data_IF_362005060071
#
_entry.id   IF_362005060071
#
_cell.length_a   1.000
_cell.length_b   1.000
_cell.length_c   1.000
_cell.angle_alpha   90.00
_cell.angle_beta   90.00
_cell.angle_gamma   90.00
#
_symmetry.space_group_name_H-M   'P 1'
#
loop_
_entity.id
_entity.type
_entity.pdbx_description
1 polymer ?
2 non-polymer ?
3 non-polymer ?
#
# COMPACT_ATOMS: atom_id res chain seq x y z
N UNK A 2 3.73 11.04 13.66
CA UNK A 2 3.26 10.87 15.06
C UNK A 2 4.46 10.79 16.02
N UNK A 3 4.16 10.64 17.31
CA UNK A 3 5.20 10.57 18.33
C UNK A 3 6.15 9.38 18.11
N UNK A 5 9.00 6.99 16.84
CA UNK A 5 10.36 7.23 16.38
C UNK A 5 10.75 6.30 15.23
N UNK A 6 11.72 6.72 14.39
CA UNK A 6 12.20 5.95 13.25
C UNK A 6 12.33 4.46 13.54
N UNK A 7 13.02 4.11 14.63
CA UNK A 7 13.20 2.70 14.99
C UNK A 7 11.89 2.01 15.37
N UNK A 8 10.93 2.77 15.88
CA UNK A 8 9.64 2.21 16.25
C UNK A 8 8.80 1.96 14.99
N UNK A 9 8.84 2.91 14.07
CA UNK A 9 8.10 2.79 12.83
C UNK A 9 8.58 1.53 12.13
N UNK A 10 9.89 1.34 12.09
CA UNK A 10 10.44 0.17 11.42
C UNK A 10 9.96 -1.14 12.06
N UNK A 11 9.98 -1.21 13.39
CA UNK A 11 9.52 -2.42 14.07
C UNK A 11 8.09 -2.70 13.64
N UNK A 12 7.28 -1.65 13.60
CA UNK A 12 5.89 -1.77 13.19
C UNK A 12 5.84 -2.37 11.79
N UNK A 13 6.62 -1.79 10.88
CA UNK A 13 6.65 -2.28 9.50
C UNK A 13 7.19 -3.72 9.48
N UNK A 14 8.22 -3.96 10.29
CA UNK A 14 8.83 -5.29 10.38
C UNK A 14 7.76 -6.36 10.58
N UNK A 15 6.65 -5.96 11.20
CA UNK A 15 5.54 -6.88 11.48
C UNK A 15 4.58 -7.05 10.33
N UNK A 16 4.92 -6.54 9.15
CA UNK A 16 4.02 -6.65 8.03
C UNK A 16 4.75 -6.93 6.76
N UNK A 17 5.95 -6.38 6.66
CA UNK A 17 6.75 -6.54 5.47
C UNK A 17 8.00 -7.31 5.83
N UNK A 18 8.43 -8.20 4.95
CA UNK A 18 9.64 -8.96 5.23
C UNK A 18 10.74 -8.32 4.41
N UNK A 19 11.90 -8.13 5.02
CA UNK A 19 13.00 -7.53 4.27
C UNK A 19 12.81 -6.06 3.93
N UNK A 20 13.41 -5.65 2.82
CA UNK A 20 13.32 -4.27 2.36
C UNK A 20 13.59 -3.24 3.46
N UNK A 21 14.68 -3.43 4.21
CA UNK A 21 15.04 -2.51 5.29
C UNK A 21 15.28 -1.08 4.82
N UNK A 22 16.12 -0.93 3.80
CA UNK A 22 16.40 0.41 3.28
C UNK A 22 15.10 1.15 3.06
N UNK A 23 14.12 0.47 2.47
CA UNK A 23 12.85 1.09 2.20
C UNK A 23 12.14 1.44 3.50
N UNK A 24 12.13 0.50 4.44
CA UNK A 24 11.47 0.80 5.69
C UNK A 24 12.12 2.05 6.28
N UNK A 25 13.45 2.04 6.34
CA UNK A 25 14.19 3.17 6.88
C UNK A 25 13.78 4.45 6.20
N UNK A 26 13.66 4.39 4.88
CA UNK A 26 13.27 5.56 4.08
C UNK A 26 11.92 6.15 4.52
N UNK A 27 10.85 5.36 4.45
CA UNK A 27 9.55 5.88 4.87
C UNK A 27 9.55 6.36 6.32
N UNK A 28 10.33 5.72 7.19
CA UNK A 28 10.38 6.13 8.59
C UNK A 28 10.94 7.55 8.74
N UNK A 29 12.07 7.79 8.09
CA UNK A 29 12.70 9.10 8.11
C UNK A 29 11.64 10.08 7.58
N UNK A 30 11.14 9.84 6.37
CA UNK A 30 10.15 10.72 5.78
C UNK A 30 9.02 11.01 6.77
N UNK A 31 8.49 9.98 7.40
CA UNK A 31 7.40 10.17 8.33
C UNK A 31 7.80 10.95 9.57
N UNK A 32 8.88 10.52 10.21
CA UNK A 32 9.35 11.17 11.43
C UNK A 32 9.60 12.66 11.19
N UNK A 33 10.17 12.95 10.03
CA UNK A 33 10.49 14.31 9.64
C UNK A 33 9.29 15.24 9.81
N UNK A 34 8.08 14.68 9.77
CA UNK A 34 6.90 15.50 9.94
C UNK A 34 6.72 15.84 11.41
N UNK A 35 7.17 14.96 12.29
CA UNK A 35 7.06 15.22 13.72
C UNK A 35 8.06 16.30 14.07
N UNK A 36 9.22 16.24 13.44
CA UNK A 36 10.26 17.23 13.68
C UNK A 36 9.83 18.60 13.18
N UNK A 37 9.23 18.63 11.99
CA UNK A 37 8.82 19.90 11.44
C UNK A 37 7.89 20.59 12.41
N UNK A 39 7.64 20.46 15.57
CA UNK A 39 8.38 21.04 16.68
C UNK A 39 9.02 22.40 16.36
N UNK A 40 9.44 22.58 15.11
CA UNK A 40 10.08 23.83 14.70
C UNK A 40 9.13 25.01 14.87
N UNK A 41 9.62 26.21 14.61
CA UNK A 41 8.79 27.40 14.72
C UNK A 41 8.80 28.16 13.41
N UNK A 42 7.76 28.96 13.20
CA UNK A 42 7.68 29.73 11.98
C UNK A 42 8.86 30.68 11.97
N UNK A 43 9.41 31.00 10.78
CA UNK A 43 9.01 30.55 9.44
C UNK A 43 9.47 29.13 9.10
N UNK A 44 10.63 28.77 9.62
CA UNK A 44 11.24 27.47 9.35
C UNK A 44 10.29 26.27 9.32
N UNK A 45 9.13 26.42 9.94
CA UNK A 45 8.13 25.36 10.01
C UNK A 45 7.51 25.11 8.64
N UNK A 46 6.84 26.12 8.08
CA UNK A 46 6.25 25.94 6.76
C UNK A 46 7.38 25.88 5.74
N UNK A 47 8.52 26.46 6.10
CA UNK A 47 9.69 26.47 5.23
C UNK A 47 10.09 25.06 4.83
N UNK A 48 10.20 24.16 5.79
CA UNK A 48 10.59 22.78 5.47
C UNK A 48 9.52 21.96 4.72
N UNK A 49 9.92 21.39 3.59
CA UNK A 49 9.02 20.62 2.75
C UNK A 49 9.21 19.12 3.00
N UNK A 50 8.20 18.31 2.63
CA UNK A 50 8.22 16.85 2.81
C UNK A 50 9.40 16.17 2.09
N UNK A 51 9.99 15.17 2.73
CA UNK A 51 11.11 14.41 2.17
C UNK A 51 10.57 13.25 1.33
N UNK A 52 10.01 13.56 0.17
CA UNK A 52 9.44 12.57 -0.74
C UNK A 52 10.40 11.44 -1.10
N UNK A 53 9.84 10.30 -1.47
CA UNK A 53 10.61 9.11 -1.77
C UNK A 53 10.42 8.52 -3.16
N UNK A 54 11.51 8.00 -3.73
CA UNK A 54 11.43 7.35 -5.03
C UNK A 54 11.90 5.93 -4.78
N UNK A 56 12.76 2.28 -5.91
CA UNK A 56 13.12 1.69 -7.19
C UNK A 56 13.20 0.19 -7.00
N UNK A 57 12.25 -0.52 -7.60
CA UNK A 57 12.26 -1.96 -7.41
C UNK A 57 11.33 -2.74 -8.32
N UNK A 58 11.57 -4.06 -8.44
CA UNK A 58 10.78 -4.96 -9.27
C UNK A 58 9.43 -5.24 -8.61
N UNK A 59 8.44 -5.51 -9.44
CA UNK A 59 7.10 -5.79 -8.97
C UNK A 59 7.03 -6.95 -7.99
N UNK A 60 6.17 -6.81 -6.98
CA UNK A 60 5.97 -7.85 -6.01
C UNK A 60 6.87 -7.88 -4.79
N UNK A 61 7.74 -6.90 -4.63
CA UNK A 61 8.64 -6.91 -3.48
C UNK A 61 8.16 -6.15 -2.23
N UNK A 62 7.03 -5.46 -2.32
CA UNK A 62 6.51 -4.77 -1.14
C UNK A 62 6.39 -3.25 -1.20
N UNK A 63 6.74 -2.67 -2.35
CA UNK A 63 6.68 -1.23 -2.50
C UNK A 63 5.36 -0.62 -2.04
N UNK A 64 4.25 -1.05 -2.62
CA UNK A 64 2.98 -0.47 -2.17
C UNK A 64 2.68 -0.78 -0.70
N UNK A 65 2.90 -2.04 -0.32
CA UNK A 65 2.63 -2.48 1.03
C UNK A 65 3.26 -1.56 2.04
N UNK A 66 4.55 -1.31 1.88
CA UNK A 66 5.25 -0.42 2.80
C UNK A 66 4.50 0.90 2.96
N UNK A 67 4.17 1.53 1.84
CA UNK A 67 3.44 2.81 1.88
C UNK A 67 2.09 2.66 2.56
N UNK A 68 1.30 1.64 2.18
CA UNK A 68 -0.01 1.43 2.79
C UNK A 68 0.15 1.30 4.30
N UNK A 69 1.04 0.40 4.72
CA UNK A 69 1.29 0.18 6.13
C UNK A 69 1.76 1.45 6.80
N UNK A 70 2.68 2.15 6.17
CA UNK A 70 3.17 3.39 6.76
C UNK A 70 1.98 4.28 7.05
N UNK A 71 1.08 4.39 6.06
CA UNK A 71 -0.10 5.21 6.18
C UNK A 71 -0.96 4.80 7.37
N UNK A 72 -1.21 3.50 7.49
CA UNK A 72 -2.02 2.98 8.59
C UNK A 72 -1.40 3.33 9.94
N UNK A 73 -0.15 2.92 10.14
CA UNK A 73 0.51 3.16 11.40
C UNK A 73 0.51 4.65 11.77
N UNK A 74 0.35 5.51 10.77
CA UNK A 74 0.36 6.94 11.02
C UNK A 74 -1.04 7.54 11.01
N UNK A 75 -2.07 6.69 10.98
CA UNK A 75 -3.46 7.15 10.94
C UNK A 75 -3.54 8.36 10.02
N UNK A 76 -3.06 8.17 8.79
CA UNK A 76 -3.02 9.23 7.80
C UNK A 76 -3.80 8.92 6.53
N UNK A 77 -4.35 9.95 5.88
CA UNK A 77 -5.10 9.72 4.64
C UNK A 77 -4.13 9.20 3.57
N UNK A 78 -4.43 8.04 2.99
CA UNK A 78 -3.58 7.47 1.95
C UNK A 78 -4.26 7.58 0.59
N UNK A 79 -3.62 7.01 -0.43
CA UNK A 79 -4.15 6.99 -1.79
C UNK A 79 -3.06 6.55 -2.76
N UNK A 80 -3.37 5.51 -3.52
CA UNK A 80 -2.45 4.97 -4.49
C UNK A 80 -3.03 5.47 -5.81
N UNK A 81 -2.19 5.61 -6.82
CA UNK A 81 -2.65 6.06 -8.12
C UNK A 81 -1.64 5.72 -9.18
N UNK A 82 -2.12 5.20 -10.29
CA UNK A 82 -1.25 4.82 -11.40
C UNK A 82 -0.92 6.01 -12.30
N UNK A 83 0.34 6.42 -12.27
CA UNK A 83 0.81 7.53 -13.07
C UNK A 83 0.33 7.39 -14.52
N UNK A 84 0.41 6.18 -15.05
CA UNK A 84 0.00 5.91 -16.43
C UNK A 84 -1.40 6.46 -16.70
N UNK A 85 -2.23 6.42 -15.67
CA UNK A 85 -3.60 6.90 -15.72
C UNK A 85 -3.76 8.25 -16.41
N UNK A 86 -2.78 9.11 -16.27
CA UNK A 86 -2.89 10.43 -16.86
C UNK A 86 -2.33 10.57 -18.27
N UNK A 87 -2.07 9.46 -18.94
CA UNK A 87 -1.55 9.53 -20.30
C UNK A 87 -2.48 8.94 -21.36
N UNK A 88 -3.17 7.86 -21.01
CA UNK A 88 -4.09 7.20 -21.93
C UNK A 88 -4.87 8.19 -22.80
N UNK A 89 -4.73 8.06 -24.11
CA UNK A 89 -5.40 8.94 -25.07
C UNK A 89 -6.74 9.45 -24.56
N UNK A 90 -6.79 10.73 -24.21
CA UNK A 90 -8.02 11.32 -23.71
C UNK A 90 -7.80 12.39 -22.65
N UNK A 91 -7.55 11.96 -21.41
CA UNK A 91 -7.35 12.88 -20.29
C UNK A 91 -8.65 13.67 -20.10
N UNK A 92 -9.71 13.20 -20.73
CA UNK A 92 -11.02 13.83 -20.66
C UNK A 92 -11.87 13.20 -19.56
N UNK A 93 -11.25 12.99 -18.39
CA UNK A 93 -11.96 12.40 -17.27
C UNK A 93 -11.67 13.12 -15.97
N UNK A 94 -10.42 13.01 -15.50
CA UNK A 94 -9.98 13.66 -14.27
C UNK A 94 -8.47 13.87 -14.32
N UNK A 95 -8.03 15.08 -13.99
CA UNK A 95 -6.61 15.40 -14.00
C UNK A 95 -5.94 15.07 -12.68
N UNK A 96 -4.79 15.70 -12.45
CA UNK A 96 -4.03 15.46 -11.23
C UNK A 96 -4.77 15.86 -9.96
N UNK A 97 -5.70 16.81 -10.09
CA UNK A 97 -6.47 17.26 -8.95
C UNK A 97 -7.33 16.15 -8.36
N UNK A 98 -7.67 15.15 -9.17
CA UNK A 98 -8.47 14.03 -8.70
C UNK A 98 -7.80 13.41 -7.48
N UNK A 99 -6.48 13.22 -7.59
CA UNK A 99 -5.64 12.66 -6.52
C UNK A 99 -5.92 13.41 -5.22
N UNK A 100 -5.69 14.71 -5.24
CA UNK A 100 -5.92 15.53 -4.05
C UNK A 100 -7.38 15.42 -3.57
N UNK A 101 -8.33 15.37 -4.50
CA UNK A 101 -9.71 15.25 -4.07
C UNK A 101 -9.91 13.90 -3.41
N UNK A 102 -9.57 12.82 -4.12
CA UNK A 102 -9.66 11.47 -3.58
C UNK A 102 -9.12 11.51 -2.15
N UNK A 103 -7.82 11.76 -2.05
CA UNK A 103 -7.13 11.85 -0.78
C UNK A 103 -7.89 12.69 0.26
N UNK A 104 -8.54 13.77 -0.19
CA UNK A 104 -9.27 14.62 0.75
C UNK A 104 -10.50 13.90 1.28
N UNK A 105 -11.20 13.19 0.40
CA UNK A 105 -12.39 12.45 0.79
C UNK A 105 -12.03 11.51 1.94
N UNK A 106 -11.03 10.67 1.70
CA UNK A 106 -10.55 9.72 2.68
C UNK A 106 -10.26 10.38 4.01
N UNK A 107 -9.66 11.56 3.98
CA UNK A 107 -9.33 12.28 5.20
C UNK A 107 -10.59 12.52 6.04
N UNK A 109 -13.45 10.70 5.79
CA UNK A 109 -13.83 9.35 6.18
C UNK A 109 -12.88 8.78 7.24
N UNK A 110 -11.87 9.57 7.62
CA UNK A 110 -10.90 9.15 8.61
C UNK A 110 -11.15 9.86 9.93
N UNK A 111 -11.74 11.05 9.85
CA UNK A 111 -12.04 11.80 11.06
C UNK A 111 -13.45 11.41 11.47
N UNK A 112 -14.17 10.85 10.51
CA UNK A 112 -15.55 10.40 10.72
C UNK A 112 -15.60 9.17 11.59
N UNK A 113 -15.33 8.01 11.01
CA UNK A 113 -15.33 6.74 11.75
C UNK A 113 -14.50 6.91 13.01
N UNK A 114 -13.48 7.76 12.90
CA UNK A 114 -12.56 8.05 13.99
C UNK A 114 -13.16 9.12 14.91
N UNK A 115 -14.47 9.29 14.83
CA UNK A 115 -15.16 10.27 15.65
C UNK A 115 -16.49 9.71 16.11
N UNK A 116 -17.26 9.18 15.16
CA UNK A 116 -18.57 8.59 15.47
C UNK A 116 -18.37 7.56 16.57
N UNK A 117 -17.13 7.11 16.73
CA UNK A 117 -16.77 6.13 17.74
C UNK A 117 -15.59 6.63 18.57
N UNK A 118 -15.52 7.95 18.79
CA UNK A 118 -14.42 8.52 19.56
C UNK A 118 -14.93 9.45 20.66
N UNK A 119 -15.28 10.67 20.28
CA UNK A 119 -15.79 11.65 21.23
C UNK A 119 -17.21 11.27 21.62
N UNK A 120 -17.64 10.10 21.14
CA UNK A 120 -18.98 9.62 21.44
C UNK A 120 -19.04 8.94 22.81
N UNK A 121 -18.31 9.47 23.79
CA UNK A 121 -18.31 8.90 25.12
C UNK A 121 -19.71 8.99 25.73
N UNK A 122 -20.69 9.29 24.90
CA UNK A 122 -22.08 9.39 25.31
C UNK A 122 -23.01 8.82 24.25
N UNK A 123 -22.64 7.67 23.69
CA UNK A 123 -23.44 6.98 22.68
C UNK A 123 -24.45 6.14 23.44
N UNK A 124 -24.49 6.35 24.75
CA UNK A 124 -25.38 5.67 25.68
C UNK A 124 -25.71 6.68 26.78
N UNK A 125 -26.74 6.39 27.57
CA UNK A 125 -27.15 7.29 28.66
C UNK A 125 -27.73 8.59 28.10
N UNK A 126 -27.68 8.74 26.77
CA UNK A 126 -28.19 9.93 26.08
C UNK A 126 -28.76 9.55 24.72
N UNK A 127 -28.21 8.51 24.10
CA UNK A 127 -28.67 8.05 22.79
C UNK A 127 -30.17 7.80 22.82
N UNK A 128 -30.61 7.04 23.82
CA UNK A 128 -32.02 6.72 23.97
C UNK A 128 -32.48 7.30 25.31
N UNK A 129 -33.41 6.62 25.98
CA UNK A 129 -33.91 7.08 27.28
C UNK A 129 -34.64 8.42 27.16
N UNK A 130 -34.57 9.03 25.97
CA UNK A 130 -35.21 10.31 25.71
C UNK A 130 -36.64 10.34 26.20
N UNK A 226 -32.97 2.10 19.38
CA UNK A 226 -31.89 2.30 20.33
C UNK A 226 -31.01 3.47 19.90
N UNK A 227 -29.70 3.25 19.87
CA UNK A 227 -28.74 4.28 19.48
C UNK A 227 -28.85 4.56 17.97
N UNK A 228 -27.75 4.46 17.25
CA UNK A 228 -27.71 4.69 15.80
C UNK A 228 -28.05 6.14 15.43
N UNK A 229 -29.28 6.53 15.70
CA UNK A 229 -29.75 7.88 15.40
C UNK A 229 -29.06 8.86 16.35
N UNK A 230 -28.03 8.35 17.05
CA UNK A 230 -27.26 9.15 17.99
C UNK A 230 -26.02 9.71 17.33
N UNK A 231 -25.37 8.92 16.48
CA UNK A 231 -24.15 9.34 15.79
C UNK A 231 -24.25 10.76 15.24
N UNK A 232 -25.46 11.15 14.83
CA UNK A 232 -25.69 12.47 14.27
C UNK A 232 -25.68 13.56 15.34
N UNK A 233 -24.65 13.54 16.20
CA UNK A 233 -24.52 14.53 17.26
C UNK A 233 -23.09 15.01 17.42
N UNK A 234 -22.93 16.26 17.87
CA UNK A 234 -21.62 16.86 18.07
C UNK A 234 -20.80 16.92 16.78
N UNK A 235 -21.27 16.25 15.74
CA UNK A 235 -20.59 16.22 14.44
C UNK A 235 -20.14 17.63 14.03
N UNK A 236 -21.06 18.40 13.46
CA UNK A 236 -20.75 19.75 13.02
C UNK A 236 -19.80 19.71 11.82
N UNK A 237 -20.35 19.53 10.61
CA UNK A 237 -19.55 19.48 9.38
C UNK A 237 -18.56 20.63 9.21
N UNK A 238 -18.78 21.72 9.95
CA UNK A 238 -17.89 22.88 9.89
C UNK A 238 -16.59 22.57 10.63
N UNK A 239 -16.68 21.63 11.56
CA UNK A 239 -15.52 21.20 12.35
C UNK A 239 -15.01 19.88 11.78
N UNK A 240 -15.93 19.06 11.28
CA UNK A 240 -15.59 17.77 10.71
C UNK A 240 -14.65 17.96 9.52
N UNK A 241 -15.11 18.70 8.52
CA UNK A 241 -14.31 18.95 7.31
C UNK A 241 -13.01 19.68 7.62
N UNK A 242 -13.08 20.63 8.55
CA UNK A 242 -11.88 21.37 8.96
C UNK A 242 -10.69 20.45 9.22
N UNK A 243 -10.82 19.59 10.22
CA UNK A 243 -9.74 18.66 10.56
C UNK A 243 -9.41 17.76 9.37
N UNK A 244 -10.42 17.44 8.57
CA UNK A 244 -10.23 16.60 7.39
C UNK A 244 -9.28 17.32 6.42
N UNK A 245 -9.61 18.56 6.09
CA UNK A 245 -8.78 19.35 5.20
C UNK A 245 -7.44 19.55 5.89
N UNK A 246 -7.48 19.54 7.22
CA UNK A 246 -6.27 19.71 8.00
C UNK A 246 -5.47 18.40 7.94
N UNK A 247 -6.18 17.28 7.86
CA UNK A 247 -5.55 15.97 7.80
C UNK A 247 -4.74 15.82 6.52
N UNK A 248 -5.41 15.92 5.38
CA UNK A 248 -4.70 15.80 4.12
C UNK A 248 -3.56 16.80 4.08
N UNK A 249 -3.82 18.01 4.54
CA UNK A 249 -2.79 19.04 4.51
C UNK A 249 -1.56 18.72 5.33
N UNK A 250 -1.76 18.14 6.51
CA UNK A 250 -0.64 17.86 7.38
C UNK A 250 -0.13 16.41 7.40
N UNK A 251 -0.96 15.48 6.94
CA UNK A 251 -0.59 14.05 6.96
C UNK A 251 -0.79 13.22 5.70
N UNK A 252 -1.51 13.75 4.72
CA UNK A 252 -1.77 13.02 3.50
C UNK A 252 -0.54 12.34 2.90
N UNK A 253 -0.76 11.17 2.32
CA UNK A 253 0.30 10.39 1.70
C UNK A 253 -0.16 9.82 0.35
N UNK A 254 0.34 10.41 -0.73
CA UNK A 254 0.01 9.97 -2.08
C UNK A 254 1.06 8.98 -2.58
N UNK A 255 0.61 7.85 -3.11
CA UNK A 255 1.53 6.83 -3.63
C UNK A 255 1.43 6.81 -5.16
N UNK A 256 2.41 7.39 -5.82
CA UNK A 256 2.43 7.45 -7.27
C UNK A 256 3.08 6.16 -7.81
N UNK A 257 2.26 5.26 -8.32
CA UNK A 257 2.76 3.98 -8.83
C UNK A 257 3.30 4.03 -10.26
N UNK A 258 4.22 3.13 -10.57
CA UNK A 258 4.80 3.04 -11.91
C UNK A 258 5.06 4.42 -12.49
N UNK A 259 5.88 5.21 -11.83
CA UNK A 259 6.14 6.54 -12.36
C UNK A 259 7.19 6.48 -13.44
N UNK A 260 7.94 5.39 -13.50
CA UNK A 260 8.96 5.29 -14.53
C UNK A 260 8.32 5.08 -15.88
N UNK A 261 6.99 4.94 -15.88
CA UNK A 261 6.25 4.73 -17.12
C UNK A 261 5.72 6.02 -17.73
N UNK A 262 6.46 7.11 -17.56
CA UNK A 262 6.07 8.38 -18.13
C UNK A 262 7.31 9.24 -18.35
N UNK A 263 8.41 8.59 -18.77
CA UNK A 263 9.68 9.26 -19.02
C UNK A 263 9.99 9.31 -20.51
N UNK A 264 11.24 8.95 -20.84
CA UNK A 264 11.72 8.92 -22.21
C UNK A 264 12.98 8.06 -22.33
N UNK A 267 15.52 6.40 -32.57
CA UNK A 267 14.96 7.43 -31.70
C UNK A 267 13.46 7.62 -31.95
N UNK A 268 12.86 6.68 -32.67
CA UNK A 268 11.43 6.75 -32.97
C UNK A 268 10.63 6.66 -31.67
N UNK A 269 11.33 6.39 -30.58
CA UNK A 269 10.73 6.29 -29.26
C UNK A 269 10.80 7.66 -28.59
N UNK A 270 11.32 8.64 -29.33
CA UNK A 270 11.44 9.99 -28.80
C UNK A 270 10.38 10.96 -29.30
N UNK A 271 9.70 10.59 -30.39
CA UNK A 271 8.66 11.44 -30.96
C UNK A 271 7.46 11.51 -30.01
N UNK A 272 7.65 10.96 -28.81
CA UNK A 272 6.62 10.95 -27.77
C UNK A 272 7.18 11.54 -26.48
N UNK A 273 6.84 12.79 -26.22
CA UNK A 273 7.31 13.47 -25.01
C UNK A 273 6.12 13.78 -24.11
N UNK A 274 4.93 13.35 -24.52
CA UNK A 274 3.72 13.58 -23.75
C UNK A 274 3.97 13.20 -22.29
N UNK A 275 4.69 12.10 -22.10
CA UNK A 275 5.01 11.63 -20.76
C UNK A 275 5.63 12.74 -19.94
N UNK A 276 6.55 13.48 -20.54
CA UNK A 276 7.19 14.59 -19.84
C UNK A 276 6.16 15.64 -19.50
N UNK A 277 5.19 15.81 -20.39
CA UNK A 277 4.14 16.79 -20.15
C UNK A 277 3.27 16.34 -18.99
N UNK A 278 3.36 15.05 -18.69
CA UNK A 278 2.60 14.45 -17.60
C UNK A 278 3.26 14.85 -16.28
N UNK A 279 4.54 14.52 -16.15
CA UNK A 279 5.28 14.86 -14.94
C UNK A 279 5.03 16.35 -14.70
N UNK A 280 4.88 17.08 -15.80
CA UNK A 280 4.62 18.52 -15.75
C UNK A 280 3.33 18.79 -14.98
N UNK A 281 2.24 18.13 -15.36
CA UNK A 281 0.95 18.32 -14.70
C UNK A 281 0.94 17.76 -13.29
N UNK A 282 1.83 16.81 -13.05
CA UNK A 282 1.95 16.16 -11.76
C UNK A 282 2.71 17.11 -10.81
N UNK A 283 3.60 17.88 -11.42
CA UNK A 283 4.48 18.82 -10.73
C UNK A 283 3.89 19.71 -9.64
N UNK A 284 2.93 20.58 -9.99
CA UNK A 284 2.28 21.49 -9.03
C UNK A 284 1.92 20.83 -7.69
N UNK A 285 1.45 19.59 -7.76
CA UNK A 285 1.06 18.83 -6.57
C UNK A 285 2.24 18.65 -5.64
N UNK A 286 3.33 18.10 -6.17
CA UNK A 286 4.51 17.87 -5.35
C UNK A 286 5.17 19.18 -5.00
N UNK A 287 5.07 20.15 -5.90
CA UNK A 287 5.65 21.49 -5.70
C UNK A 287 4.78 22.31 -4.73
N UNK A 288 3.68 21.74 -4.27
CA UNK A 288 2.81 22.47 -3.35
C UNK A 288 1.89 23.43 -4.06
N UNK A 289 0.60 23.42 -3.70
CA UNK A 289 -0.39 24.30 -4.31
C UNK A 289 -1.77 24.06 -3.71
N UNK A 290 -2.77 24.81 -4.14
CA UNK A 290 -4.11 24.66 -3.59
C UNK A 290 -5.12 24.05 -4.57
N UNK A 291 -5.97 23.18 -4.05
CA UNK A 291 -6.98 22.52 -4.87
C UNK A 291 -8.36 22.61 -4.25
N UNK A 292 -9.37 22.84 -5.09
CA UNK A 292 -10.74 22.94 -4.62
C UNK A 292 -11.32 21.55 -4.42
N UNK A 293 -12.10 21.39 -3.35
CA UNK A 293 -12.75 20.11 -3.04
C UNK A 293 -14.05 20.35 -2.30
N UNK A 294 -14.97 19.40 -2.44
CA UNK A 294 -16.27 19.50 -1.80
C UNK A 294 -16.16 19.62 -0.28
N UNK A 295 -14.95 19.60 0.24
CA UNK A 295 -14.77 19.71 1.69
C UNK A 295 -13.98 20.98 2.05
N UNK A 296 -13.69 21.80 1.05
CA UNK A 296 -12.95 23.02 1.29
C UNK A 296 -11.73 23.07 0.37
N UNK A 298 -7.85 22.27 0.08
CA UNK A 298 -6.68 21.60 0.60
C UNK A 298 -5.41 22.08 -0.11
N UNK A 299 -4.36 22.30 0.68
CA UNK A 299 -3.08 22.78 0.14
C UNK A 299 -2.05 21.63 0.18
N UNK A 300 -1.72 21.11 -0.99
CA UNK A 300 -0.79 19.99 -1.12
C UNK A 300 0.64 20.27 -0.62
N UNK A 301 0.88 21.46 -0.10
CA UNK A 301 2.22 21.82 0.37
C UNK A 301 2.94 20.85 1.32
N UNK A 302 2.23 20.25 2.26
CA UNK A 302 2.93 19.35 3.19
C UNK A 302 2.57 17.88 3.05
N UNK A 303 2.17 17.49 1.85
CA UNK A 303 1.80 16.11 1.59
C UNK A 303 3.04 15.26 1.30
N UNK A 304 3.03 14.02 1.79
CA UNK A 304 4.15 13.11 1.60
C UNK A 304 3.89 12.29 0.35
N UNK A 305 4.82 12.38 -0.60
CA UNK A 305 4.69 11.64 -1.85
C UNK A 305 5.66 10.48 -1.94
N UNK A 306 5.15 9.33 -2.37
CA UNK A 306 5.98 8.16 -2.53
C UNK A 306 5.77 7.70 -3.95
N UNK A 307 6.80 7.82 -4.78
CA UNK A 307 6.70 7.38 -6.16
C UNK A 307 7.60 6.17 -6.31
N UNK A 308 7.06 5.08 -6.82
CA UNK A 308 7.86 3.87 -7.02
C UNK A 308 7.96 3.61 -8.52
N UNK A 309 8.83 2.67 -8.89
CA UNK A 309 8.99 2.39 -10.30
C UNK A 309 10.11 1.40 -10.54
N UNK A 310 9.89 0.52 -11.51
CA UNK A 310 10.87 -0.49 -11.87
C UNK A 310 12.10 0.19 -12.45
N UNK A 311 11.89 1.20 -13.26
CA UNK A 311 13.04 1.88 -13.86
C UNK A 311 13.97 0.86 -14.49
N UNK A 312 13.41 -0.10 -15.21
CA UNK A 312 14.23 -1.08 -15.90
C UNK A 312 14.43 -0.48 -17.30
N UNK A 313 13.43 0.28 -17.73
CA UNK A 313 13.43 0.96 -19.03
C UNK A 313 14.22 2.24 -18.95
N UNK A 314 13.78 3.13 -18.06
CA UNK A 314 14.42 4.43 -17.87
C UNK A 314 15.13 4.51 -16.54
N UNK A 315 15.79 5.64 -16.30
CA UNK A 315 16.48 5.87 -15.05
C UNK A 315 15.91 7.13 -14.40
N UNK A 316 15.90 7.19 -13.06
CA UNK A 316 15.36 8.35 -12.34
C UNK A 316 15.87 9.66 -12.92
N UNK A 317 17.14 9.65 -13.30
CA UNK A 317 17.79 10.83 -13.86
C UNK A 317 17.10 11.34 -15.12
N UNK A 318 16.19 10.53 -15.68
CA UNK A 318 15.47 10.89 -16.88
C UNK A 318 14.21 11.66 -16.59
N UNK A 319 13.84 11.74 -15.32
CA UNK A 319 12.65 12.46 -14.91
C UNK A 319 12.95 13.95 -15.13
N UNK A 320 11.93 14.76 -15.34
CA UNK A 320 12.17 16.18 -15.53
C UNK A 320 12.91 16.68 -14.27
N UNK A 321 13.84 17.64 -14.44
CA UNK A 321 14.59 18.15 -13.29
C UNK A 321 13.73 18.49 -12.09
N UNK A 322 12.63 19.21 -12.30
CA UNK A 322 11.76 19.59 -11.17
C UNK A 322 11.34 18.41 -10.29
N UNK A 323 11.04 17.28 -10.90
CA UNK A 323 10.66 16.09 -10.14
C UNK A 323 11.87 15.50 -9.37
N UNK A 324 13.04 15.45 -9.99
CA UNK A 324 14.20 14.90 -9.31
C UNK A 324 14.43 15.71 -8.05
N UNK A 325 14.32 17.02 -8.20
CA UNK A 325 14.55 17.88 -7.06
C UNK A 325 13.59 17.61 -5.91
N UNK A 326 12.38 17.21 -6.26
CA UNK A 326 11.38 16.95 -5.26
C UNK A 326 11.28 15.48 -4.86
N UNK A 327 12.28 14.69 -5.25
CA UNK A 327 12.34 13.28 -4.88
C UNK A 327 13.70 13.12 -4.20
N UNK A 328 13.84 13.72 -3.00
CA UNK A 328 15.02 13.77 -2.12
C UNK A 328 15.56 12.44 -1.74
N UNK A 329 14.68 11.56 -1.29
CA UNK A 329 15.08 10.24 -0.84
C UNK A 329 14.98 9.19 -1.91
N UNK A 330 16.11 8.58 -2.25
CA UNK A 330 16.11 7.51 -3.25
C UNK A 330 16.43 6.21 -2.51
N UNK A 331 15.54 5.22 -2.57
CA UNK A 331 15.77 3.95 -1.89
C UNK A 331 15.48 2.82 -2.85
N UNK A 332 16.24 1.73 -2.79
CA UNK A 332 16.02 0.62 -3.72
C UNK A 332 15.60 -0.68 -3.03
N UNK A 333 14.55 -1.32 -3.54
CA UNK A 333 14.09 -2.57 -2.93
C UNK A 333 14.64 -3.76 -3.71
N UNK A 334 14.82 -4.88 -3.00
CA UNK A 334 15.38 -6.08 -3.59
C UNK A 334 14.37 -7.15 -3.89
N UNK A 335 14.75 -8.08 -4.77
CA UNK A 335 13.87 -9.17 -5.13
C UNK A 335 13.69 -10.05 -3.89
N UNK A 336 12.69 -10.93 -3.90
CA UNK A 336 12.48 -11.79 -2.75
C UNK A 336 12.97 -13.20 -3.05
N UNK A 337 13.70 -13.76 -2.10
CA UNK A 337 14.22 -15.12 -2.23
C UNK A 337 13.12 -16.10 -1.83
N UNK A 338 13.24 -17.35 -2.25
CA UNK A 338 12.22 -18.33 -1.87
C UNK A 338 12.07 -18.32 -0.36
N UNK A 339 13.18 -18.05 0.33
CA UNK A 339 13.18 -17.99 1.79
C UNK A 339 12.27 -16.87 2.28
N UNK A 340 12.33 -15.75 1.56
CA UNK A 340 11.50 -14.61 1.90
C UNK A 340 10.03 -15.01 1.79
N UNK A 341 9.70 -15.80 0.76
CA UNK A 341 8.33 -16.26 0.58
C UNK A 341 7.93 -17.10 1.79
N UNK A 342 8.85 -17.95 2.20
CA UNK A 342 8.65 -18.82 3.34
C UNK A 342 8.25 -18.05 4.61
N UNK A 343 8.87 -16.89 4.80
CA UNK A 343 8.56 -16.05 5.97
C UNK A 343 7.22 -15.34 5.77
N UNK A 344 7.11 -14.67 4.62
CA UNK A 344 5.90 -13.94 4.29
C UNK A 344 4.71 -14.87 4.45
N UNK A 345 4.91 -16.14 4.12
CA UNK A 345 3.84 -17.11 4.23
C UNK A 345 3.35 -17.32 5.65
N UNK A 346 4.11 -16.86 6.66
CA UNK A 346 3.67 -17.06 8.05
C UNK A 346 3.99 -16.05 9.16
N UNK A 347 4.94 -15.14 8.93
CA UNK A 347 5.31 -14.18 9.98
C UNK A 347 4.48 -12.90 9.94
N UNK A 348 4.42 -12.26 8.78
CA UNK A 348 3.61 -11.03 8.74
C UNK A 348 2.27 -11.26 9.43
N UNK A 349 1.83 -10.29 10.22
CA UNK A 349 0.51 -10.44 10.84
C UNK A 349 -0.49 -10.68 9.71
N UNK A 350 -1.41 -11.60 9.93
CA UNK A 350 -2.40 -11.91 8.92
C UNK A 350 -1.77 -12.44 7.65
N UNK A 351 -0.75 -13.28 7.81
CA UNK A 351 -0.09 -13.92 6.67
C UNK A 351 -1.12 -14.89 6.08
N UNK A 352 -0.82 -15.44 4.89
CA UNK A 352 -1.78 -16.33 4.25
C UNK A 352 -2.11 -17.60 5.03
N UNK A 353 -1.14 -18.16 5.74
CA UNK A 353 -1.46 -19.36 6.50
C UNK A 353 -2.33 -19.00 7.69
N UNK A 354 -2.09 -17.84 8.28
CA UNK A 354 -2.90 -17.43 9.41
C UNK A 354 -4.34 -17.29 8.90
N UNK A 355 -4.50 -16.61 7.78
CA UNK A 355 -5.82 -16.41 7.18
C UNK A 355 -6.58 -17.70 6.89
N UNK A 356 -6.00 -18.60 6.11
CA UNK A 356 -6.69 -19.84 5.80
C UNK A 356 -6.98 -20.64 7.06
N UNK A 357 -6.07 -20.58 8.02
CA UNK A 357 -6.26 -21.31 9.25
C UNK A 357 -7.50 -20.76 9.95
N UNK A 358 -7.61 -19.44 9.99
CA UNK A 358 -8.75 -18.79 10.64
C UNK A 358 -10.05 -19.05 9.89
N UNK A 359 -10.03 -18.87 8.58
CA UNK A 359 -11.22 -19.06 7.76
C UNK A 359 -11.76 -20.51 7.90
N UNK A 361 -11.23 -22.53 10.40
CA UNK A 361 -11.68 -22.70 11.77
C UNK A 361 -13.15 -22.35 11.83
N UNK A 362 -13.54 -21.46 10.94
CA UNK A 362 -14.92 -21.03 10.88
C UNK A 362 -15.86 -22.18 10.57
N UNK A 363 -15.39 -23.13 9.77
CA UNK A 363 -16.18 -24.28 9.37
C UNK A 363 -16.01 -25.38 10.41
N UNK A 364 -15.18 -25.10 11.40
CA UNK A 364 -14.93 -26.08 12.43
C UNK A 364 -13.78 -26.99 12.03
N UNK A 365 -12.98 -26.57 11.05
CA UNK A 365 -11.84 -27.38 10.62
C UNK A 365 -10.51 -26.75 11.07
N UNK A 366 -9.76 -27.49 11.86
CA UNK A 366 -8.49 -27.00 12.34
C UNK A 366 -7.38 -27.49 11.43
N UNK A 367 -6.84 -26.61 10.58
CA UNK A 367 -5.78 -27.02 9.68
C UNK A 367 -4.41 -26.62 10.21
N UNK A 368 -3.40 -27.36 9.78
CA UNK A 368 -2.04 -27.09 10.22
C UNK A 368 -1.05 -27.23 9.08
N UNK A 369 -0.03 -26.37 9.08
CA UNK A 369 0.98 -26.40 8.04
C UNK A 369 2.29 -26.97 8.53
N UNK A 370 2.69 -28.05 7.90
CA UNK A 370 3.94 -28.72 8.21
C UNK A 370 5.05 -27.76 7.80
N UNK A 371 6.15 -27.72 8.53
CA UNK A 371 7.24 -26.82 8.16
C UNK A 371 7.59 -27.03 6.70
N UNK A 372 7.98 -28.26 6.35
CA UNK A 372 8.36 -28.59 4.97
C UNK A 372 7.31 -28.19 3.96
N UNK A 373 6.05 -28.26 4.37
CA UNK A 373 4.96 -27.90 3.49
C UNK A 373 5.04 -26.42 3.12
N UNK A 374 5.45 -25.59 4.07
CA UNK A 374 5.52 -24.16 3.80
C UNK A 374 6.74 -23.89 2.91
N UNK A 375 7.77 -24.72 3.07
CA UNK A 375 8.95 -24.58 2.25
C UNK A 375 8.56 -24.94 0.81
N UNK A 376 7.84 -26.03 0.66
CA UNK A 376 7.40 -26.49 -0.65
C UNK A 376 6.47 -25.47 -1.31
N UNK A 377 5.60 -24.83 -0.52
CA UNK A 377 4.68 -23.84 -1.06
C UNK A 377 5.46 -22.66 -1.65
N UNK A 378 6.28 -22.03 -0.81
CA UNK A 378 7.10 -20.91 -1.21
C UNK A 378 8.04 -21.33 -2.34
N UNK A 379 8.44 -22.58 -2.31
CA UNK A 379 9.35 -23.05 -3.34
C UNK A 379 8.62 -23.07 -4.66
N UNK A 380 7.35 -23.44 -4.61
CA UNK A 380 6.52 -23.52 -5.81
C UNK A 380 6.32 -22.11 -6.38
N UNK A 381 5.98 -21.18 -5.49
CA UNK A 381 5.77 -19.78 -5.88
C UNK A 381 7.01 -19.28 -6.62
N UNK A 382 8.16 -19.46 -6.01
CA UNK A 382 9.40 -19.01 -6.60
C UNK A 382 9.69 -19.77 -7.90
N UNK A 383 9.52 -21.08 -7.85
CA UNK A 383 9.80 -21.89 -9.01
C UNK A 383 9.05 -21.40 -10.24
N UNK A 384 7.77 -21.13 -10.07
CA UNK A 384 6.95 -20.66 -11.17
C UNK A 384 7.42 -19.29 -11.65
N UNK A 385 7.73 -18.41 -10.70
CA UNK A 385 8.18 -17.07 -11.04
C UNK A 385 9.43 -17.02 -11.91
N UNK A 386 10.38 -17.92 -11.70
CA UNK A 386 11.58 -17.85 -12.54
C UNK A 386 11.38 -18.62 -13.83
N UNK A 387 10.55 -19.65 -13.81
CA UNK A 387 10.27 -20.43 -15.00
C UNK A 387 9.41 -19.66 -16.02
N UNK A 388 8.67 -18.68 -15.55
CA UNK A 388 7.81 -17.89 -16.42
C UNK A 388 7.93 -16.39 -16.09
N UNK A 389 6.81 -15.72 -15.86
CA UNK A 389 6.85 -14.29 -15.52
C UNK A 389 6.98 -14.13 -14.01
N UNK A 390 8.07 -13.52 -13.56
CA UNK A 390 8.25 -13.33 -12.13
C UNK A 390 7.41 -12.16 -11.63
N UNK A 391 6.34 -12.48 -10.93
CA UNK A 391 5.46 -11.44 -10.41
C UNK A 391 5.59 -11.27 -8.92
N UNK A 392 6.80 -11.54 -8.44
CA UNK A 392 7.10 -11.37 -7.04
C UNK A 392 6.29 -12.18 -6.07
N UNK A 393 5.98 -11.57 -4.94
CA UNK A 393 5.25 -12.25 -3.90
C UNK A 393 3.80 -12.56 -4.27
N UNK A 394 3.28 -11.85 -5.27
CA UNK A 394 1.90 -12.11 -5.68
C UNK A 394 1.76 -13.56 -6.02
N UNK A 395 2.75 -14.11 -6.69
CA UNK A 395 2.69 -15.52 -7.04
C UNK A 395 2.12 -16.37 -5.89
N UNK A 396 2.36 -15.95 -4.66
CA UNK A 396 1.88 -16.70 -3.51
C UNK A 396 0.36 -16.82 -3.45
N UNK A 397 -0.34 -15.83 -3.99
CA UNK A 397 -1.81 -15.88 -3.97
C UNK A 397 -2.45 -17.04 -4.72
N UNK A 398 -2.19 -17.14 -6.02
CA UNK A 398 -2.77 -18.22 -6.82
C UNK A 398 -2.34 -19.61 -6.33
N UNK A 399 -1.08 -19.75 -5.92
CA UNK A 399 -0.59 -21.05 -5.43
C UNK A 399 -1.26 -21.44 -4.11
N UNK A 401 -4.06 -20.57 -3.16
CA UNK A 401 -5.47 -20.82 -3.45
C UNK A 401 -5.64 -22.17 -4.13
N UNK A 402 -4.69 -22.51 -4.98
CA UNK A 402 -4.72 -23.78 -5.67
C UNK A 402 -4.61 -24.86 -4.58
N UNK A 403 -3.74 -24.60 -3.61
CA UNK A 403 -3.47 -25.46 -2.46
C UNK A 403 -4.72 -25.72 -1.62
N UNK A 405 -7.62 -25.16 -2.34
CA UNK A 405 -8.80 -25.37 -3.16
C UNK A 405 -9.73 -26.42 -2.56
N UNK A 406 -9.28 -27.69 -2.60
CA UNK A 406 -10.04 -28.83 -2.08
C UNK A 406 -10.62 -28.62 -0.70
N UNK A 407 -9.79 -28.36 0.29
CA UNK A 407 -10.28 -28.14 1.65
C UNK A 407 -11.33 -27.03 1.68
N UNK A 408 -10.97 -25.89 1.09
CA UNK A 408 -11.81 -24.70 1.04
C UNK A 408 -13.23 -24.96 0.58
N UNK A 409 -13.46 -26.07 -0.11
CA UNK A 409 -14.81 -26.35 -0.60
C UNK A 409 -15.62 -27.18 0.37
N UNK A 410 -15.02 -28.27 0.83
CA UNK A 410 -15.70 -29.20 1.72
C UNK A 410 -15.39 -29.09 3.21
N UNK A 411 -14.84 -27.98 3.67
CA UNK A 411 -14.57 -27.85 5.09
C UNK A 411 -15.91 -28.02 5.78
N UNK A 412 -16.95 -27.44 5.17
CA UNK A 412 -18.29 -27.52 5.71
C UNK A 412 -18.60 -28.94 6.11
N UNK A 413 -18.29 -29.87 5.22
CA UNK A 413 -18.53 -31.29 5.44
C UNK A 413 -17.61 -31.88 6.48
N UNK A 415 -16.58 -30.71 9.60
CA UNK A 415 -16.56 -30.13 10.94
C UNK A 415 -15.93 -31.05 11.97
N UNK A 416 -15.10 -30.47 12.83
CA UNK A 416 -14.44 -31.22 13.88
C UNK A 416 -13.21 -32.03 13.49
N UNK A 417 -12.76 -31.93 12.24
CA UNK A 417 -11.57 -32.66 11.83
C UNK A 417 -10.34 -31.76 11.96
N UNK A 418 -9.16 -32.32 11.71
CA UNK A 418 -7.91 -31.58 11.77
C UNK A 418 -7.07 -31.95 10.57
N UNK A 419 -7.10 -31.14 9.53
CA UNK A 419 -6.30 -31.45 8.35
C UNK A 419 -4.86 -31.00 8.55
N UNK A 420 -3.93 -31.88 8.22
CA UNK A 420 -2.52 -31.53 8.36
C UNK A 420 -1.92 -31.39 6.99
N UNK A 421 -1.70 -30.15 6.58
CA UNK A 421 -1.11 -29.94 5.27
C UNK A 421 0.40 -30.11 5.38
N UNK A 422 0.86 -31.29 4.98
CA UNK A 422 2.28 -31.61 5.00
C UNK A 422 2.84 -31.45 3.60
N UNK A 423 4.14 -31.68 3.43
CA UNK A 423 4.77 -31.50 2.12
C UNK A 423 4.11 -32.35 1.03
N UNK A 424 3.57 -33.49 1.44
CA UNK A 424 2.88 -34.40 0.53
C UNK A 424 1.59 -33.78 0.07
N UNK A 425 0.72 -33.43 1.02
CA UNK A 425 -0.55 -32.80 0.68
C UNK A 425 -0.31 -31.71 -0.39
N UNK A 426 0.78 -30.96 -0.25
CA UNK A 426 1.13 -29.90 -1.17
C UNK A 426 1.51 -30.47 -2.52
N UNK A 427 2.57 -31.25 -2.51
CA UNK A 427 3.07 -31.88 -3.72
C UNK A 427 1.94 -32.33 -4.61
N UNK A 428 0.93 -32.92 -3.97
CA UNK A 428 -0.22 -33.45 -4.67
C UNK A 428 -1.17 -32.34 -5.13
N UNK A 429 -1.65 -31.55 -4.17
CA UNK A 429 -2.56 -30.44 -4.46
C UNK A 429 -2.05 -29.60 -5.60
N UNK A 430 -0.73 -29.36 -5.64
CA UNK A 430 -0.21 -28.58 -6.74
C UNK A 430 -0.10 -29.60 -7.87
N UNK A 431 0.98 -30.37 -7.87
CA UNK A 431 1.12 -31.37 -8.90
C UNK A 431 1.78 -30.87 -10.16
N UNK A 432 1.40 -31.45 -11.30
CA UNK A 432 1.96 -31.11 -12.59
C UNK A 432 1.96 -29.62 -12.91
N UNK A 433 0.95 -28.93 -12.40
CA UNK A 433 0.77 -27.52 -12.66
C UNK A 433 2.01 -26.62 -12.51
N UNK A 434 3.00 -27.00 -11.72
CA UNK A 434 4.16 -26.13 -11.57
C UNK A 434 5.26 -26.29 -12.61
N UNK A 435 5.73 -27.53 -12.81
CA UNK A 435 6.78 -27.75 -13.79
C UNK A 435 6.23 -27.76 -15.21
N UNK A 436 4.94 -27.47 -15.34
CA UNK A 436 4.25 -27.43 -16.63
C UNK A 436 3.86 -26.00 -16.99
N UNK A 437 4.68 -25.34 -17.79
CA UNK A 437 4.40 -23.95 -18.15
C UNK A 437 3.07 -23.69 -18.85
N UNK A 438 2.60 -24.64 -19.68
CA UNK A 438 1.34 -24.47 -20.39
C UNK A 438 0.22 -24.14 -19.40
N UNK A 439 0.19 -24.87 -18.28
CA UNK A 439 -0.82 -24.69 -17.27
C UNK A 439 -0.58 -23.48 -16.38
N UNK A 440 0.62 -23.42 -15.79
CA UNK A 440 0.98 -22.34 -14.89
C UNK A 440 0.50 -20.98 -15.41
N UNK A 441 0.67 -20.72 -16.70
CA UNK A 441 0.26 -19.45 -17.29
C UNK A 441 -1.25 -19.21 -17.25
N UNK A 442 -2.00 -20.23 -16.82
CA UNK A 442 -3.46 -20.15 -16.70
C UNK A 442 -3.86 -20.37 -15.24
N UNK A 443 -3.60 -21.59 -14.76
CA UNK A 443 -3.91 -22.00 -13.41
C UNK A 443 -3.27 -21.18 -12.30
N UNK A 444 -2.01 -20.75 -12.46
CA UNK A 444 -1.31 -19.99 -11.40
C UNK A 444 -0.91 -18.55 -11.70
#
# INVERSE_FOLDING_TARGET
XSEXTPREIVSELDQHIIGQADAKRAVAIALRNRWRRXQLQEPLRHEVTPKNILXIGPTGVGKTEIARRLAKLANAPFIKVEATKFTEVGYVGKEVDSIIRDLTDSAXKLVRQQEIAKNRARAEDVAEERILDALLPPAKNQWGEVENHDSHSSTRQAFRKKLREGQLDDKEIEIDVSAGVSXGVEIXAPPGXEEXTNQLQSLFQNLGSDKTKKRKXKIKDALKALIDDEAAKLINPEELKQKAIDAVEQNGIVFIDEIDKICKKGEYSGADVSREGVQRDLLPLVEGSTVSTKHGXVKTDHILFIASGAFQVARPSDLIPELQGRLPIRVELTALSAADFERILTEPHASLTEQYKALXATEGVNIAFTTDAVKKIAEAAFRVNEKTENIGARRLHTVXERLXDKISFSASDXNGQTVNIDAAYVADALGEVVENEDLSRFIL
#
